data_IF_843131118922
#
_entry.id   IF_843131118922
#
_cell.length_a   1.000
_cell.length_b   1.000
_cell.length_c   1.000
_cell.angle_alpha   90.00
_cell.angle_beta   90.00
_cell.angle_gamma   90.00
#
_symmetry.space_group_name_H-M   'P 1'
#
loop_
_entity.id
_entity.type
_entity.pdbx_description
1 polymer ?
#
# COMPACT_ATOMS: atom_id res chain seq x y z
N UNK A 1 -8.58 8.72 -65.63
CA UNK A 1 -7.71 8.36 -64.31
C UNK A 1 -7.00 8.88 -63.51
N UNK A 2 -6.76 10.54 -63.88
CA UNK A 2 -6.94 11.57 -62.71
C UNK A 2 -8.22 11.79 -61.83
N UNK A 3 -9.24 12.01 -62.50
CA UNK A 3 -10.50 12.15 -60.98
C UNK A 3 -10.61 11.15 -60.36
N UNK A 4 -10.41 9.82 -60.65
CA UNK A 4 -10.34 8.62 -59.49
C UNK A 4 -9.37 8.73 -58.83
N UNK A 5 -8.26 8.80 -58.73
CA UNK A 5 -7.12 8.86 -58.37
C UNK A 5 -7.34 10.59 -56.75
N UNK A 6 -7.92 11.58 -57.24
CA UNK A 6 -7.99 12.58 -56.73
C UNK A 6 -9.05 12.27 -55.51
N UNK A 7 -10.24 11.58 -55.81
CA UNK A 7 -11.87 10.94 -55.23
C UNK A 7 -10.91 10.38 -54.28
N UNK A 8 -9.88 8.88 -54.55
CA UNK A 8 -9.40 8.01 -53.61
C UNK A 8 -8.71 8.94 -52.56
N UNK A 9 -7.43 9.70 -52.76
CA UNK A 9 -7.40 11.09 -51.91
C UNK A 9 -7.89 11.39 -50.91
N UNK A 10 -8.90 12.13 -51.11
CA UNK A 10 -9.85 12.78 -50.59
C UNK A 10 -10.43 11.80 -49.86
N UNK A 11 -11.14 10.99 -50.07
CA UNK A 11 -11.83 9.47 -49.13
C UNK A 11 -10.69 9.71 -47.80
N UNK A 12 -9.27 9.28 -48.36
CA UNK A 12 -8.37 8.81 -47.62
C UNK A 12 -8.00 9.51 -46.57
N UNK A 13 -7.95 11.01 -46.77
CA UNK A 13 -7.92 12.11 -46.01
C UNK A 13 -9.20 12.64 -44.93
N UNK A 14 -10.05 12.12 -45.51
CA UNK A 14 -11.33 12.45 -44.65
C UNK A 14 -11.24 11.37 -43.58
N UNK A 15 -11.26 10.07 -44.26
CA UNK A 15 -11.10 8.50 -43.16
C UNK A 15 -9.91 9.02 -42.15
N UNK A 16 -8.74 9.14 -42.16
CA UNK A 16 -8.25 9.61 -41.81
C UNK A 16 -8.31 10.60 -40.72
N UNK A 17 -8.58 11.69 -41.28
CA UNK A 17 -8.90 13.19 -40.48
C UNK A 17 -10.17 12.13 -39.34
N UNK A 18 -11.15 11.45 -39.79
CA UNK A 18 -12.47 10.73 -38.61
C UNK A 18 -11.98 10.14 -38.17
N UNK A 19 -11.03 9.49 -38.50
CA UNK A 19 -10.46 8.18 -37.32
C UNK A 19 -9.95 9.05 -36.02
N UNK A 20 -8.77 10.47 -36.54
CA UNK A 20 -8.05 11.12 -35.46
C UNK A 20 -9.13 12.06 -34.66
N UNK A 21 -10.37 12.31 -35.32
CA UNK A 21 -11.36 13.03 -34.60
C UNK A 21 -12.01 12.22 -33.69
N UNK A 22 -12.45 11.02 -34.07
CA UNK A 22 -12.91 9.77 -32.63
C UNK A 22 -12.20 9.16 -31.62
N UNK A 23 -10.82 9.44 -32.01
CA UNK A 23 -9.31 9.36 -31.35
C UNK A 23 -9.66 10.42 -30.47
N UNK A 24 -9.77 11.29 -30.36
CA UNK A 24 -9.66 12.76 -29.64
C UNK A 24 -10.84 12.78 -29.19
N UNK A 25 -12.53 12.50 -29.66
CA UNK A 25 -13.33 12.45 -28.99
C UNK A 25 -13.29 10.92 -28.00
N UNK A 26 -12.68 10.33 -28.08
CA UNK A 26 -12.87 8.86 -27.40
C UNK A 26 -12.33 9.20 -26.41
N UNK A 27 -11.28 10.06 -26.53
CA UNK A 27 -9.69 10.47 -25.71
C UNK A 27 -10.66 10.66 -24.29
N UNK A 28 -10.82 10.47 -22.77
CA UNK A 28 -11.90 10.78 -21.70
C UNK A 28 -10.84 11.80 -21.13
N UNK A 29 -10.56 12.97 -21.21
CA UNK A 29 -9.80 14.40 -20.89
C UNK A 29 -10.54 14.87 -19.16
N UNK A 30 -11.41 13.74 -19.03
CA UNK A 30 -11.76 13.84 -17.52
C UNK A 30 -10.70 13.76 -16.41
N UNK A 31 -10.19 14.95 -15.83
CA UNK A 31 -9.21 14.97 -14.63
C UNK A 31 -10.06 13.77 -13.47
N UNK A 32 -9.61 12.76 -13.44
CA UNK A 32 -9.74 12.45 -12.11
C UNK A 32 -8.78 12.04 -11.23
N UNK A 33 -9.52 11.86 -9.86
CA UNK A 33 -8.78 11.69 -8.27
C UNK A 33 -8.91 10.10 -8.50
N UNK A 34 -7.84 9.12 -8.61
CA UNK A 34 -7.86 8.39 -7.91
C UNK A 34 -7.90 7.99 -6.08
N UNK A 35 -8.49 7.36 -5.76
CA UNK A 35 -9.34 6.73 -4.71
C UNK A 35 -8.60 5.45 -4.11
N UNK A 36 -7.45 5.38 -3.35
CA UNK A 36 -6.85 4.24 -3.43
C UNK A 36 -7.31 3.57 -1.86
N UNK A 37 -7.45 2.78 -1.01
CA UNK A 37 -7.76 2.21 0.19
C UNK A 37 -7.31 0.96 0.83
N UNK A 38 -6.36 1.76 1.80
CA UNK A 38 -5.63 1.18 2.65
C UNK A 38 -6.34 0.99 3.76
N UNK A 39 -6.58 -0.59 4.01
CA UNK A 39 -7.51 -0.83 5.14
C UNK A 39 -7.20 -2.16 5.43
N UNK A 40 -7.74 -2.54 6.83
CA UNK A 40 -6.77 -3.56 7.71
C UNK A 40 -4.98 -3.58 7.94
N UNK A 41 -4.73 -4.45 8.30
CA UNK A 41 -3.58 -4.59 8.30
C UNK A 41 -2.25 -4.99 7.45
N UNK A 42 -1.29 -4.15 6.83
CA UNK A 42 -0.24 -4.48 6.50
C UNK A 42 0.48 -5.70 6.39
N UNK A 43 0.33 -6.34 5.19
CA UNK A 43 1.68 -7.62 5.29
C UNK A 43 1.82 -7.92 4.09
N UNK A 44 3.37 -8.80 4.14
CA UNK A 44 3.50 -9.02 2.49
C UNK A 44 2.95 -10.23 1.89
N UNK A 45 2.27 -10.69 2.19
CA UNK A 45 1.08 -12.37 1.82
C UNK A 45 0.18 -11.81 2.38
N UNK A 46 -0.93 -12.68 1.99
CA UNK A 46 -2.50 -12.70 2.23
C UNK A 46 -2.19 -13.86 2.96
N UNK A 47 -2.88 -14.36 4.10
CA UNK A 47 -3.06 -15.65 4.33
C UNK A 47 -4.44 -15.92 4.57
N UNK A 48 -4.90 -16.50 3.81
CA UNK A 48 -6.22 -17.26 3.15
C UNK A 48 -6.51 -18.22 4.57
N UNK A 49 -6.64 -17.45 5.62
CA UNK A 49 -7.13 -17.74 7.08
C UNK A 49 -8.68 -17.73 7.52
N UNK A 50 -9.77 -18.29 7.53
CA UNK A 50 -11.37 -18.03 7.57
C UNK A 50 -11.22 -17.23 8.81
N UNK A 51 -10.36 -17.27 9.83
CA UNK A 51 -10.29 -16.24 11.05
C UNK A 51 -9.40 -14.65 10.78
N UNK A 52 -9.16 -14.40 10.34
CA UNK A 52 -7.55 -13.09 9.86
C UNK A 52 -8.75 -11.92 9.44
N UNK A 53 -8.42 -10.68 10.83
CA UNK A 53 -8.90 -9.51 10.21
C UNK A 53 -8.64 -9.30 8.99
N UNK A 54 -9.19 -7.99 8.24
CA UNK A 54 -9.23 -7.18 7.10
C UNK A 54 -7.34 -7.25 6.97
N UNK A 55 -6.61 -7.49 5.78
CA UNK A 55 -6.19 -7.51 5.60
C UNK A 55 -5.62 -6.61 4.01
N UNK A 56 -4.08 -6.09 3.95
CA UNK A 56 -3.73 -5.55 2.00
C UNK A 56 -2.72 -5.92 2.40
N UNK A 57 -2.17 -6.59 1.09
CA UNK A 57 -0.87 -6.98 0.85
C UNK A 57 -0.17 -5.65 0.85
N UNK A 58 1.56 -5.53 0.62
CA UNK A 58 2.06 -4.57 0.04
C UNK A 58 2.06 -4.11 -1.43
N UNK A 59 1.95 -5.52 -2.06
CA UNK A 59 2.29 -6.04 -3.29
C UNK A 59 0.63 -5.39 -4.41
N UNK A 60 -0.15 -5.63 -3.72
CA UNK A 60 -1.69 -5.13 -4.47
C UNK A 60 -1.57 -3.52 -4.10
N UNK A 61 -1.25 -3.22 -2.76
CA UNK A 61 -1.14 -1.70 -2.97
C UNK A 61 -0.46 -1.17 -3.50
N UNK A 62 0.90 -1.27 -4.11
CA UNK A 62 1.83 -0.65 -4.78
C UNK A 62 1.34 -0.84 -6.30
N UNK A 63 0.85 -1.98 -6.74
CA UNK A 63 0.03 -2.04 -7.82
C UNK A 63 -0.53 -1.31 -8.37
N UNK A 64 -1.55 -0.96 -7.09
CA UNK A 64 -2.83 -0.12 -7.51
C UNK A 64 -2.48 1.38 -7.63
N UNK A 65 -1.18 1.83 -6.62
CA UNK A 65 -0.13 3.04 -6.63
C UNK A 65 0.25 3.41 -8.11
N UNK A 66 0.95 2.54 -8.82
CA UNK A 66 1.49 2.37 -10.08
C UNK A 66 0.55 2.43 -11.27
N UNK A 67 -0.85 1.75 -11.28
CA UNK A 67 -1.69 1.81 -11.68
C UNK A 67 -2.24 3.42 -12.23
N UNK A 68 -2.59 4.04 -10.99
CA UNK A 68 -2.91 5.04 -10.71
C UNK A 68 -1.92 6.22 -11.26
N UNK A 69 -0.25 6.38 -11.29
CA UNK A 69 0.45 7.11 -11.47
C UNK A 69 0.38 7.53 -12.81
N UNK A 70 0.26 5.65 -13.37
CA UNK A 70 1.20 5.40 -15.22
C UNK A 70 -1.04 6.04 -15.89
N UNK A 71 -1.58 6.40 -15.17
CA UNK A 71 -2.57 6.40 -15.84
C UNK A 71 -2.92 8.08 -16.33
N UNK A 72 -2.73 8.58 -17.14
CA UNK A 72 -2.62 10.18 -17.72
C UNK A 72 -4.14 10.80 -17.52
N UNK A 73 -5.26 10.31 -17.02
CA UNK A 73 -6.60 10.65 -16.92
C UNK A 73 -6.53 10.97 -15.03
N UNK A 74 -5.59 10.29 -14.52
CA UNK A 74 -5.70 10.39 -12.56
C UNK A 74 -4.40 11.38 -12.60
N UNK A 75 -5.29 12.80 -12.25
CA UNK A 75 -4.08 14.05 -11.37
C UNK A 75 -3.70 14.13 -10.23
N UNK A 76 -4.23 12.93 -9.25
CA UNK A 76 -3.40 13.00 -8.05
C UNK A 76 -4.49 11.65 -7.22
N UNK A 77 -3.59 11.42 -6.12
CA UNK A 77 -4.33 10.38 -5.21
C UNK A 77 -4.41 10.64 -4.11
N UNK A 78 -5.92 9.49 -3.41
CA UNK A 78 -6.20 9.85 -2.38
C UNK A 78 -5.74 7.97 -2.26
N UNK A 79 -5.21 8.19 -0.85
CA UNK A 79 -5.41 6.93 0.39
C UNK A 79 -6.41 7.59 1.17
N UNK A 80 -7.36 6.43 0.97
CA UNK A 80 -8.07 6.19 1.96
C UNK A 80 -7.68 5.13 3.39
N UNK A 81 -7.53 5.63 3.96
CA UNK A 81 -6.45 4.94 5.18
C UNK A 81 -7.25 4.53 6.47
N UNK A 82 -7.73 3.37 6.60
CA UNK A 82 -7.99 2.62 7.66
C UNK A 82 -7.55 1.29 8.22
N UNK A 83 -6.30 1.84 9.00
CA UNK A 83 -5.63 0.90 9.22
C UNK A 83 -4.84 0.91 10.45
N UNK A 84 -4.67 -0.15 11.13
CA UNK A 84 -3.74 -0.25 12.23
C UNK A 84 -1.94 -0.33 12.04
N UNK A 85 -1.86 -0.41 11.05
CA UNK A 85 -0.60 -0.89 10.33
C UNK A 85 -0.26 -2.38 10.13
N UNK A 86 1.10 -2.36 10.54
CA UNK A 86 1.51 -3.87 10.24
C UNK A 86 2.88 -4.07 10.41
N UNK A 87 3.52 -5.27 9.39
CA UNK A 87 4.83 -5.38 9.27
C UNK A 87 5.48 -4.40 8.81
N UNK A 88 6.91 -4.04 9.13
CA UNK A 88 7.66 -3.06 9.39
C UNK A 88 8.17 -3.03 7.64
N UNK A 89 8.55 -4.41 6.89
CA UNK A 89 8.84 -4.68 5.73
C UNK A 89 8.03 -3.84 4.60
N UNK A 90 6.85 -4.95 5.03
CA UNK A 90 5.74 -4.03 3.97
C UNK A 90 5.00 -2.62 3.80
N UNK A 91 5.29 -2.54 5.37
CA UNK A 91 4.89 -0.50 5.33
C UNK A 91 6.23 0.08 4.94
N UNK A 92 7.32 -0.35 4.84
CA UNK A 92 8.22 0.55 4.37
C UNK A 92 8.62 0.66 2.82
N UNK A 93 7.86 -0.83 2.21
CA UNK A 93 7.67 -1.54 0.42
C UNK A 93 6.68 0.07 0.13
N UNK A 94 5.58 0.07 1.03
CA UNK A 94 4.49 0.85 0.30
C UNK A 94 4.95 2.51 0.67
N UNK A 95 5.56 2.86 1.81
CA UNK A 95 6.09 4.03 2.24
C UNK A 95 6.82 4.28 1.02
N UNK A 96 7.88 3.83 0.57
CA UNK A 96 9.03 3.94 -0.51
C UNK A 96 8.24 3.98 -1.93
N UNK A 97 7.36 3.59 -2.10
CA UNK A 97 6.61 3.45 -2.60
C UNK A 97 5.74 4.97 -3.19
N UNK A 98 5.15 5.38 -2.60
CA UNK A 98 4.09 6.42 -1.80
C UNK A 98 5.32 7.60 -2.14
N UNK A 99 6.25 7.52 -1.91
CA UNK A 99 7.58 8.16 -2.02
C UNK A 99 8.37 8.98 -3.18
N UNK A 100 8.35 7.81 -4.37
CA UNK A 100 8.79 7.53 -5.80
C UNK A 100 7.73 8.17 -6.49
N UNK A 101 6.54 8.95 -6.19
CA UNK A 101 5.31 9.08 -6.97
C UNK A 101 5.43 10.47 -7.58
N UNK A 102 5.39 10.50 -9.00
CA UNK A 102 5.09 12.05 -9.26
C UNK A 102 3.85 12.98 -9.07
N UNK A 103 2.80 12.14 -8.90
CA UNK A 103 1.61 12.77 -8.74
C UNK A 103 1.35 13.00 -7.06
N UNK A 104 0.66 14.09 -7.15
CA UNK A 104 -0.14 14.32 -5.20
C UNK A 104 -0.56 13.60 -4.86
N UNK A 105 0.09 13.44 -3.52
CA UNK A 105 -0.90 12.06 -2.56
C UNK A 105 -1.08 12.55 -1.65
N UNK A 106 -2.64 12.36 -0.99
CA UNK A 106 -2.99 13.15 0.39
C UNK A 106 -3.65 11.86 0.69
N UNK A 107 -3.00 10.98 1.68
CA UNK A 107 -3.38 10.69 3.12
C UNK A 107 -4.90 11.07 3.94
N UNK A 108 -6.03 10.27 3.51
CA UNK A 108 -7.30 10.55 4.33
C UNK A 108 -7.39 9.45 5.18
N UNK A 109 -7.31 9.80 6.23
CA UNK A 109 -6.90 8.81 7.70
C UNK A 109 -8.59 8.91 8.30
N UNK A 110 -9.30 7.93 8.20
CA UNK A 110 -10.54 7.98 8.92
C UNK A 110 -10.50 7.48 10.31
N UNK A 111 -11.11 6.28 10.77
CA UNK A 111 -11.29 5.83 12.23
C UNK A 111 -9.59 5.70 12.73
N UNK A 112 -8.91 4.92 11.78
CA UNK A 112 -7.69 4.58 12.46
C UNK A 112 -6.22 4.39 11.23
N UNK A 113 -5.62 5.58 11.44
CA UNK A 113 -4.31 5.37 10.66
C UNK A 113 -2.86 5.38 11.46
N UNK A 114 -2.32 4.08 12.39
CA UNK A 114 -1.80 4.24 13.22
C UNK A 114 -0.08 2.78 12.58
N UNK A 115 0.54 3.69 13.45
CA UNK A 115 1.81 2.91 13.16
C UNK A 115 2.45 2.60 11.55
N UNK A 116 2.79 1.73 11.18
CA UNK A 116 3.04 1.49 9.78
C UNK A 116 2.47 1.76 8.74
N UNK A 117 0.90 2.64 9.13
CA UNK A 117 0.03 2.71 8.43
C UNK A 117 0.20 4.35 8.51
N UNK A 118 0.59 4.80 9.55
CA UNK A 118 0.75 6.50 9.89
C UNK A 118 2.34 6.79 9.38
N UNK A 119 3.00 5.67 9.11
CA UNK A 119 4.46 6.09 8.67
C UNK A 119 3.89 5.93 6.89
N UNK A 120 3.00 5.71 5.84
CA UNK A 120 2.40 5.81 5.01
C UNK A 120 2.01 7.19 4.83
N UNK A 121 1.03 7.28 5.74
CA UNK A 121 0.24 8.69 5.51
C UNK A 121 1.28 9.73 5.40
N UNK A 122 2.92 9.61 6.50
CA UNK A 122 3.57 10.64 6.57
C UNK A 122 4.11 10.42 5.25
N UNK A 123 4.64 9.70 4.47
CA UNK A 123 5.04 9.42 3.36
C UNK A 123 4.05 10.84 2.56
N UNK A 124 2.93 10.61 2.16
CA UNK A 124 2.01 11.42 1.34
C UNK A 124 2.96 12.74 1.91
N UNK A 125 2.16 13.75 0.51
CA UNK A 125 1.99 15.27 0.28
C UNK A 125 1.44 16.55 1.54
N UNK A 126 0.09 15.53 2.03
CA UNK A 126 -0.65 15.88 2.83
C UNK A 126 -1.52 15.05 3.19
N UNK A 127 -1.42 15.06 5.00
CA UNK A 127 -2.57 14.21 5.74
C UNK A 127 -3.70 15.30 6.07
N UNK A 128 -5.01 14.72 6.28
CA UNK A 128 -6.54 14.93 6.24
C UNK A 128 -6.79 13.69 7.60
N UNK A 129 -7.12 14.03 8.56
CA UNK A 129 -7.29 13.04 9.83
C UNK A 129 -9.37 14.26 10.36
N UNK A 130 -9.72 13.56 10.90
CA UNK A 130 -11.16 13.30 11.81
C UNK A 130 -10.54 13.92 12.85
N UNK A 131 -10.95 14.66 13.40
CA UNK A 131 -10.25 15.60 14.93
C UNK A 131 -10.32 14.07 16.01
N UNK A 132 -11.53 13.14 15.92
CA UNK A 132 -11.79 11.73 16.27
C UNK A 132 -10.77 10.36 15.86
N UNK A 133 -9.57 10.71 14.97
CA UNK A 133 -9.50 9.58 14.37
C UNK A 133 -8.13 9.41 15.86
N UNK A 134 -8.18 8.01 15.51
CA UNK A 134 -6.81 7.43 15.88
C UNK A 134 -5.59 7.11 15.23
N UNK A 135 -4.32 8.32 15.48
CA UNK A 135 -3.45 8.17 14.78
C UNK A 135 -1.80 7.88 15.88
N UNK A 136 -0.99 8.11 15.21
CA UNK A 136 0.58 7.75 15.56
C UNK A 136 0.70 6.90 16.03
N UNK A 137 1.14 5.96 17.25
CA UNK A 137 1.65 4.57 17.49
C UNK A 137 2.80 4.56 17.04
N UNK A 138 3.91 5.54 16.38
CA UNK A 138 5.08 5.39 16.08
C UNK A 138 5.79 4.52 17.16
N UNK A 139 6.70 3.61 16.13
CA UNK A 139 7.40 2.68 16.92
C UNK A 139 7.43 0.82 15.91
N UNK A 140 7.92 0.36 16.51
CA UNK A 140 7.93 -1.33 16.65
C UNK A 140 7.96 -2.14 18.16
N UNK A 141 7.67 -2.66 17.88
CA UNK A 141 7.32 -3.61 19.31
C UNK A 141 7.65 -5.39 18.90
N UNK A 142 7.79 -6.01 19.84
CA UNK A 142 8.35 -7.11 19.93
C UNK A 142 8.18 -7.61 21.17
N UNK A 143 6.75 -8.53 21.37
CA UNK A 143 6.68 -8.71 22.61
C UNK A 143 6.53 -10.42 22.74
N UNK A 144 7.09 -10.78 23.85
CA UNK A 144 6.91 -12.59 24.34
C UNK A 144 6.55 -12.84 25.76
N UNK A 145 5.97 -14.13 25.80
CA UNK A 145 5.43 -14.35 26.96
C UNK A 145 6.91 -14.83 27.73
N UNK A 146 7.38 -14.72 29.07
CA UNK A 146 8.27 -15.39 29.91
C UNK A 146 8.35 -16.01 30.54
N UNK A 147 8.34 -17.39 30.98
CA UNK A 147 8.32 -18.26 32.37
C UNK A 147 9.23 -18.55 32.81
N UNK A 148 10.68 -18.34 32.59
CA UNK A 148 11.61 -19.36 33.38
C UNK A 148 11.52 -19.32 35.12
N UNK A 149 11.22 -18.25 35.48
CA UNK A 149 10.46 -18.28 37.15
C UNK A 149 9.32 -19.34 37.49
N UNK A 150 8.78 -19.09 36.60
CA UNK A 150 7.73 -20.19 36.63
C UNK A 150 8.11 -21.31 36.90
N UNK A 151 8.65 -21.76 35.70
CA UNK A 151 9.52 -23.34 35.33
C UNK A 151 10.27 -23.05 36.68
N UNK A 152 11.11 -22.28 36.81
CA UNK A 152 11.92 -22.67 38.65
C UNK A 152 11.31 -23.07 39.64
N UNK A 153 9.99 -22.76 39.99
CA UNK A 153 8.79 -22.58 40.76
C UNK A 153 8.11 -24.24 40.70
N UNK A 154 8.58 -25.15 40.28
CA UNK A 154 7.80 -25.71 39.90
C UNK A 154 8.93 -27.00 39.32
N UNK A 155 10.57 -26.71 39.06
CA UNK A 155 11.35 -27.69 39.10
C UNK A 155 11.21 -28.51 37.60
N UNK A 156 11.00 -27.51 36.78
CA UNK A 156 11.11 -27.75 35.31
C UNK A 156 12.34 -26.77 34.52
N UNK A 157 13.56 -27.48 34.28
CA UNK A 157 14.47 -26.89 33.51
C UNK A 157 14.20 -26.97 32.38
N UNK A 158 14.74 -26.07 31.71
CA UNK A 158 14.75 -26.19 29.87
C UNK A 158 16.28 -26.06 29.43
N UNK A 159 16.74 -27.29 28.60
CA UNK A 159 17.92 -27.09 28.58
C UNK A 159 18.06 -26.54 26.97
N UNK A 160 18.47 -25.26 26.15
CA UNK A 160 18.24 -25.36 24.76
C UNK A 160 20.26 -25.34 24.39
N UNK A 161 20.07 -26.27 23.27
CA UNK A 161 20.90 -26.48 22.69
C UNK A 161 20.98 -25.45 20.96
N UNK A 162 21.86 -24.36 21.55
CA UNK A 162 21.86 -23.67 20.44
C UNK A 162 23.65 -23.34 19.94
N UNK A 163 23.73 -22.94 19.09
CA UNK A 163 25.09 -22.40 18.49
C UNK A 163 24.71 -20.93 18.23
N UNK A 164 25.81 -19.59 18.75
CA UNK A 164 25.42 -18.26 18.57
C UNK A 164 24.91 -18.05 20.02
N UNK A 165 25.48 -16.94 20.22
CA UNK A 165 24.81 -16.25 21.19
C UNK A 165 23.16 -15.20 21.41
N UNK A 166 22.76 -15.03 20.36
CA UNK A 166 21.66 -14.15 20.05
C UNK A 166 20.32 -15.60 19.42
N UNK A 167 21.07 -16.40 19.05
CA UNK A 167 19.82 -17.35 18.24
C UNK A 167 18.51 -17.84 19.16
N UNK A 168 18.27 -17.68 20.50
CA UNK A 168 17.35 -17.40 21.37
C UNK A 168 16.65 -16.30 22.42
N UNK A 169 17.31 -15.23 21.52
CA UNK A 169 16.51 -13.92 22.00
C UNK A 169 14.76 -14.21 22.01
N UNK A 170 14.39 -13.63 22.71
CA UNK A 170 12.59 -13.65 22.67
C UNK A 170 12.30 -14.96 23.25
N UNK A 171 12.98 -16.19 23.53
CA UNK A 171 12.82 -17.41 24.06
C UNK A 171 11.73 -17.30 25.45
N UNK A 172 10.95 -17.88 25.00
CA UNK A 172 9.73 -17.94 26.44
C UNK A 172 10.48 -18.49 27.87
N UNK A 173 11.01 -19.49 27.48
CA UNK A 173 12.51 -20.51 28.96
C UNK A 173 13.19 -19.77 29.82
N UNK A 174 13.46 -18.46 29.16
CA UNK A 174 15.02 -18.02 29.30
C UNK A 174 14.44 -16.67 29.31
N UNK A 175 15.27 -15.78 30.51
CA UNK A 175 15.54 -14.37 30.64
C UNK A 175 16.17 -13.93 29.73
N UNK A 176 16.41 -12.49 29.74
CA UNK A 176 16.32 -11.76 28.17
C UNK A 176 18.09 -11.66 28.24
#
# INVERSE_FOLDING_TARGET
MGKLKTILGVLALLFVLSSVLAYVLDADFSDTIALIPLRGAIVSTSSSSLLTADTITSDNLIKLLHEAEENPAVRGIVLEINSPGGTVVASKEVVDTVKSLQKPVVAWIREIGTSGAYWVASASDAIVADELSLTGSIGVISSYLEFSDLFDKYGISYEGLKTGKYKDIGSPFKLP
#
